data_IF_494257373624
#
_entry.id   IF_494257373624
#
_cell.length_a   1.000
_cell.length_b   1.000
_cell.length_c   1.000
_cell.angle_alpha   90.00
_cell.angle_beta   90.00
_cell.angle_gamma   90.00
#
_symmetry.space_group_name_H-M   'P 1'
#
loop_
_entity.id
_entity.type
_entity.pdbx_description
1 polymer ?
#
# COMPACT_ATOMS: atom_id res chain seq x y z
N UNK A 1 -18.13 3.81 -52.63
CA UNK A 1 -16.76 4.61 -51.81
C UNK A 1 -16.12 3.38 -51.09
N UNK A 2 -15.44 2.43 -51.74
CA UNK A 2 -14.43 1.66 -50.89
C UNK A 2 -13.60 2.47 -50.23
N UNK A 3 -13.24 2.14 -49.25
CA UNK A 3 -12.16 2.52 -47.83
C UNK A 3 -11.15 2.18 -48.29
N UNK A 4 -9.83 2.37 -48.37
CA UNK A 4 -8.30 1.54 -49.03
C UNK A 4 -8.03 1.41 -47.70
N UNK A 5 -7.73 -0.17 -47.70
CA UNK A 5 -7.50 -1.26 -46.76
C UNK A 5 -5.95 -0.15 -46.32
N UNK A 6 -5.23 0.43 -46.91
CA UNK A 6 -3.52 0.64 -46.58
C UNK A 6 -3.53 2.20 -45.62
N UNK A 7 -4.96 2.49 -45.83
CA UNK A 7 -5.10 3.80 -44.74
C UNK A 7 -5.26 3.58 -43.32
N UNK A 8 -6.12 2.67 -43.22
CA UNK A 8 -6.41 2.28 -42.01
C UNK A 8 -5.13 1.27 -41.06
N UNK A 9 -4.47 1.10 -41.94
CA UNK A 9 -3.17 0.91 -40.81
C UNK A 9 -2.20 1.60 -40.91
N UNK A 10 -2.10 2.87 -41.41
CA UNK A 10 -0.93 3.90 -41.27
C UNK A 10 -1.56 4.70 -40.00
N UNK A 11 -2.84 4.93 -39.95
CA UNK A 11 -3.86 5.70 -38.53
C UNK A 11 -3.24 5.15 -37.35
N UNK A 12 -3.58 3.75 -36.96
CA UNK A 12 -3.69 2.96 -36.56
C UNK A 12 -1.90 2.60 -35.78
N UNK A 13 -0.74 2.74 -36.66
CA UNK A 13 0.38 3.18 -35.94
C UNK A 13 0.82 4.50 -35.74
N UNK A 14 0.35 5.78 -36.39
CA UNK A 14 0.22 6.98 -35.90
C UNK A 14 -0.21 7.41 -34.57
N UNK A 15 -1.49 6.20 -33.83
CA UNK A 15 -2.12 6.55 -32.90
C UNK A 15 -1.31 6.00 -31.67
N UNK A 16 -0.90 4.66 -31.98
CA UNK A 16 0.37 4.02 -30.87
C UNK A 16 1.50 4.79 -30.44
N UNK A 17 2.01 5.41 -31.48
CA UNK A 17 3.34 6.08 -31.29
C UNK A 17 3.03 7.57 -30.55
N UNK A 18 1.55 8.19 -31.00
CA UNK A 18 1.70 9.53 -30.19
C UNK A 18 0.95 8.81 -28.34
N UNK A 19 0.52 7.55 -28.39
CA UNK A 19 0.15 7.58 -27.14
C UNK A 19 1.17 6.39 -26.17
N UNK A 20 2.43 6.28 -26.70
CA UNK A 20 4.12 5.91 -26.15
C UNK A 20 4.41 7.13 -26.08
N UNK A 21 4.55 8.18 -26.49
CA UNK A 21 5.15 9.74 -26.16
C UNK A 21 4.26 10.02 -24.58
N UNK A 22 3.40 9.91 -24.58
CA UNK A 22 2.67 10.24 -23.54
C UNK A 22 3.03 9.84 -22.49
N UNK A 23 2.61 8.48 -22.52
CA UNK A 23 2.98 7.60 -21.28
C UNK A 23 4.52 7.63 -20.87
N UNK A 24 5.47 8.14 -21.94
CA UNK A 24 6.80 8.25 -21.34
C UNK A 24 6.95 9.52 -20.58
N UNK A 25 6.73 10.79 -21.21
CA UNK A 25 6.32 12.41 -20.74
C UNK A 25 5.76 11.94 -19.22
N UNK A 26 4.45 11.37 -19.03
CA UNK A 26 4.02 10.75 -17.94
C UNK A 26 5.13 10.62 -16.77
N UNK A 27 5.72 9.69 -17.45
CA UNK A 27 6.55 8.47 -16.90
C UNK A 27 7.75 10.09 -16.09
N UNK A 28 8.08 10.70 -17.04
CA UNK A 28 9.44 11.65 -16.71
C UNK A 28 9.33 12.89 -15.85
N UNK A 29 7.46 13.24 -15.96
CA UNK A 29 7.19 14.00 -14.92
C UNK A 29 6.80 13.54 -13.50
N UNK A 30 5.99 12.43 -13.77
CA UNK A 30 6.63 11.31 -12.48
C UNK A 30 7.88 11.58 -11.62
N UNK A 31 8.76 10.58 -12.26
CA UNK A 31 10.02 11.05 -11.85
C UNK A 31 10.85 12.30 -11.29
N UNK A 32 10.47 13.14 -11.61
CA UNK A 32 11.20 14.59 -11.68
C UNK A 32 10.52 15.37 -10.49
N UNK A 33 8.97 14.83 -10.09
CA UNK A 33 8.09 15.43 -8.97
C UNK A 33 8.65 14.19 -7.38
N UNK A 34 9.68 12.92 -7.42
CA UNK A 34 10.23 12.66 -6.75
C UNK A 34 11.38 13.18 -6.37
N UNK A 35 12.09 13.54 -7.20
CA UNK A 35 13.15 14.22 -7.22
C UNK A 35 13.86 15.00 -6.05
N UNK A 36 12.73 16.47 -5.67
CA UNK A 36 13.34 17.18 -4.75
C UNK A 36 12.65 17.23 -3.42
N UNK A 37 13.02 16.29 -2.75
CA UNK A 37 12.81 16.30 -1.29
C UNK A 37 14.19 16.11 -0.36
N UNK A 38 15.50 16.56 -0.08
CA UNK A 38 16.32 16.29 0.47
C UNK A 38 15.45 15.91 1.92
N UNK A 39 15.45 14.26 2.36
CA UNK A 39 15.15 13.78 3.39
C UNK A 39 15.30 13.76 4.47
N UNK A 40 15.21 15.40 4.91
CA UNK A 40 15.05 15.92 6.46
C UNK A 40 14.44 14.25 6.94
N UNK A 41 15.01 13.25 7.78
CA UNK A 41 14.57 12.32 8.69
C UNK A 41 13.33 12.61 8.98
N UNK A 42 12.32 11.80 8.73
CA UNK A 42 10.55 12.30 9.54
C UNK A 42 11.28 12.34 11.03
N UNK A 43 10.24 13.49 11.59
CA UNK A 43 9.58 13.58 12.73
C UNK A 43 9.08 12.14 13.46
N UNK A 44 9.50 11.53 14.50
CA UNK A 44 9.03 10.51 14.49
C UNK A 44 7.27 10.85 14.74
N UNK A 45 6.49 9.64 15.02
CA UNK A 45 4.97 9.64 15.43
C UNK A 45 5.15 10.56 16.80
N UNK A 46 4.34 11.38 17.14
CA UNK A 46 4.27 12.17 18.61
C UNK A 46 3.83 11.77 19.76
N UNK A 47 3.91 10.30 19.91
CA UNK A 47 3.53 9.25 20.54
C UNK A 47 5.36 9.45 21.70
N UNK A 48 4.74 9.23 23.25
CA UNK A 48 5.63 8.86 24.23
C UNK A 48 6.12 7.49 23.66
N UNK A 49 7.00 7.21 23.85
CA UNK A 49 7.54 5.82 24.05
C UNK A 49 8.25 5.53 21.94
N UNK A 50 7.82 6.28 21.21
CA UNK A 50 8.95 5.86 20.07
C UNK A 50 9.56 6.77 19.79
N UNK A 51 10.57 6.32 19.15
CA UNK A 51 12.08 7.29 18.67
C UNK A 51 11.20 8.78 18.31
N UNK A 52 12.05 9.82 18.24
CA UNK A 52 11.91 11.12 17.87
C UNK A 52 12.09 11.40 16.61
N UNK A 53 13.39 10.09 16.46
CA UNK A 53 13.70 10.30 14.83
C UNK A 53 13.81 9.17 14.46
N UNK A 54 12.74 8.42 13.91
CA UNK A 54 12.18 6.96 12.79
C UNK A 54 13.46 7.07 11.87
N UNK A 55 14.40 5.79 11.45
CA UNK A 55 14.59 5.95 9.96
C UNK A 55 13.25 5.54 9.14
N UNK A 56 14.06 5.53 7.68
CA UNK A 56 12.83 5.70 6.89
C UNK A 56 12.50 4.74 6.35
N UNK A 57 13.55 3.49 6.40
CA UNK A 57 12.79 2.34 5.67
C UNK A 57 12.23 1.38 6.89
N UNK A 58 11.64 1.95 8.24
CA UNK A 58 11.13 1.87 9.27
C UNK A 58 9.38 2.06 9.38
N UNK A 59 9.37 3.27 8.43
CA UNK A 59 8.20 3.92 8.11
C UNK A 59 7.96 3.09 6.64
N UNK A 60 9.10 2.88 5.82
CA UNK A 60 8.34 2.27 4.63
C UNK A 60 7.76 0.70 4.65
N UNK A 61 8.56 -0.23 5.72
CA UNK A 61 8.14 -1.54 5.80
C UNK A 61 6.77 -1.20 6.45
N UNK A 62 6.89 -0.58 7.34
CA UNK A 62 5.44 -0.54 8.26
C UNK A 62 4.32 -0.05 7.36
N UNK A 63 4.44 0.79 6.36
CA UNK A 63 3.38 1.09 5.44
C UNK A 63 3.78 0.15 4.30
N UNK A 64 4.26 -0.60 3.88
CA UNK A 64 4.14 -2.38 2.92
C UNK A 64 2.98 -3.14 4.02
N UNK A 65 3.75 -3.81 5.24
CA UNK A 65 3.00 -4.08 6.24
C UNK A 65 1.35 -3.63 6.22
N UNK A 66 1.55 -2.71 6.65
CA UNK A 66 -0.20 -2.26 6.41
C UNK A 66 -1.26 -2.58 4.93
N UNK A 67 -0.19 -1.87 3.84
CA UNK A 67 -0.93 -2.56 2.37
C UNK A 67 -1.37 -4.16 2.59
N UNK A 68 -0.67 -4.79 2.91
CA UNK A 68 -0.70 -6.42 2.76
C UNK A 68 -1.54 -6.84 3.93
N UNK A 69 -1.73 -5.93 5.25
CA UNK A 69 -2.86 -6.33 6.30
C UNK A 69 -4.19 -5.74 5.48
N UNK A 70 -4.50 -4.45 4.67
CA UNK A 70 -5.56 -4.43 4.45
C UNK A 70 -6.22 -5.15 3.12
N UNK A 71 -5.22 -5.89 2.29
CA UNK A 71 -5.34 -6.53 1.39
C UNK A 71 -5.95 -8.09 1.44
N UNK A 72 -5.01 -8.83 2.39
CA UNK A 72 -5.43 -10.05 3.35
C UNK A 72 -6.87 -9.81 4.62
N UNK A 73 -7.20 -8.48 5.00
CA UNK A 73 -8.29 -8.64 5.69
C UNK A 73 -10.03 -8.28 4.75
N UNK A 74 -9.44 -7.78 3.65
CA UNK A 74 -10.83 -7.56 2.38
C UNK A 74 -10.64 -9.21 1.82
N UNK A 75 -9.52 -9.80 1.46
CA UNK A 75 -10.31 -11.28 1.41
C UNK A 75 -10.93 -12.00 2.43
N UNK A 76 -10.73 -11.61 3.90
CA UNK A 76 -11.19 -11.81 4.91
C UNK A 76 -12.94 -11.64 5.09
N UNK A 77 -13.38 -10.28 4.71
CA UNK A 77 -14.28 -9.86 4.76
C UNK A 77 -15.61 -10.55 3.83
N UNK A 78 -14.91 -10.51 2.13
CA UNK A 78 -15.48 -11.50 1.26
C UNK A 78 -16.18 -12.72 1.78
N UNK A 79 -15.73 -13.38 2.70
CA UNK A 79 -16.44 -15.15 3.75
C UNK A 79 -17.33 -14.64 4.42
N UNK A 80 -16.88 -12.86 5.12
CA UNK A 80 -18.10 -12.28 6.31
C UNK A 80 -19.55 -12.40 5.51
N UNK A 81 -19.85 -11.77 4.29
CA UNK A 81 -21.02 -11.62 3.53
C UNK A 81 -21.81 -12.70 3.40
N UNK A 82 -21.34 -13.75 3.74
CA UNK A 82 -22.43 -15.26 3.58
C UNK A 82 -22.44 -15.65 4.99
N UNK A 83 -22.64 -14.66 6.18
CA UNK A 83 -23.27 -15.22 7.62
C UNK A 83 -24.25 -16.14 7.50
N UNK A 84 -25.19 -15.79 6.80
CA UNK A 84 -26.14 -16.99 6.64
C UNK A 84 -26.41 -18.72 6.28
N UNK A 85 -25.09 -18.69 5.48
CA UNK A 85 -24.72 -19.84 4.73
C UNK A 85 -23.77 -20.68 5.94
N UNK A 86 -23.86 -22.29 6.19
CA UNK A 86 -23.80 -23.24 6.66
C UNK A 86 -22.42 -23.64 6.28
N UNK A 87 -22.14 -23.45 4.64
CA UNK A 87 -21.09 -23.54 3.97
C UNK A 87 -19.84 -22.93 4.34
N UNK A 88 -19.97 -22.22 4.79
CA UNK A 88 -18.47 -21.15 5.75
C UNK A 88 -18.77 -21.38 7.39
N UNK A 89 -17.64 -21.63 8.11
CA UNK A 89 -17.50 -21.86 9.25
C UNK A 89 -17.10 -19.95 9.36
N UNK A 90 -18.10 -19.40 9.84
CA UNK A 90 -18.33 -18.02 10.90
C UNK A 90 -17.30 -18.13 11.70
N UNK A 91 -17.09 -19.09 12.32
CA UNK A 91 -16.46 -18.95 14.02
C UNK A 91 -14.52 -18.97 13.14
N UNK A 92 -14.69 -19.60 12.28
CA UNK A 92 -13.11 -20.10 11.72
C UNK A 92 -12.46 -18.57 11.00
N UNK A 93 -13.78 -17.72 10.21
CA UNK A 93 -13.68 -16.75 9.45
C UNK A 93 -13.08 -15.51 10.58
N UNK A 94 -13.87 -15.22 11.99
CA UNK A 94 -13.24 -14.36 12.87
C UNK A 94 -12.19 -14.84 13.32
N UNK A 95 -11.87 -15.71 13.89
CA UNK A 95 -10.54 -16.74 14.14
C UNK A 95 -9.54 -16.05 13.58
N UNK A 96 -9.70 -16.27 12.07
CA UNK A 96 -8.54 -15.93 10.67
C UNK A 96 -8.62 -14.03 10.92
N UNK A 97 -9.38 -13.91 11.27
CA UNK A 97 -9.23 -12.12 11.18
C UNK A 97 -8.40 -11.59 12.32
N UNK A 98 -9.05 -12.16 13.30
CA UNK A 98 -8.09 -11.69 14.58
C UNK A 98 -6.56 -12.35 14.33
N UNK A 99 -6.38 -13.36 13.74
CA UNK A 99 -4.95 -13.77 13.59
C UNK A 99 -3.99 -13.01 12.89
N UNK A 100 -4.66 -12.52 11.70
CA UNK A 100 -4.24 -11.19 10.86
C UNK A 100 -3.75 -10.42 11.37
N UNK A 101 -4.49 -9.29 12.21
CA UNK A 101 -4.73 -8.28 12.66
C UNK A 101 -3.15 -8.32 13.99
N UNK A 102 -3.36 -9.13 14.87
CA UNK A 102 -2.55 -9.81 16.00
C UNK A 102 -1.07 -9.78 15.04
N UNK A 103 -0.82 -11.11 14.04
CA UNK A 103 0.19 -10.97 13.55
C UNK A 103 0.70 -9.37 12.74
N UNK A 104 -0.07 -8.73 11.90
CA UNK A 104 0.89 -7.56 11.54
C UNK A 104 1.09 -6.47 12.72
N UNK A 105 -0.02 -6.65 13.54
CA UNK A 105 0.54 -5.60 14.83
C UNK A 105 1.85 -6.23 15.45
N UNK A 106 1.86 -7.53 15.64
CA UNK A 106 3.32 -8.16 16.23
C UNK A 106 4.63 -7.95 15.38
N UNK A 107 4.37 -7.84 13.57
CA UNK A 107 5.57 -7.59 12.51
C UNK A 107 5.54 -5.98 13.01
N UNK A 108 4.34 -4.81 12.96
CA UNK A 108 4.86 -3.33 13.08
C UNK A 108 5.56 -3.49 14.27
N UNK A 109 5.31 -3.95 15.57
CA UNK A 109 5.39 -3.36 16.83
C UNK A 109 7.33 -3.95 16.71
N UNK A 110 7.28 -5.04 15.89
CA UNK A 110 9.00 -5.78 16.00
C UNK A 110 10.02 -4.85 14.89
N UNK A 111 9.36 -4.09 13.96
CA UNK A 111 10.21 -2.92 13.59
C UNK A 111 10.44 -1.73 14.09
N UNK A 112 8.98 -1.13 14.67
CA UNK A 112 8.95 -0.10 15.41
C UNK A 112 9.75 0.31 16.92
N UNK A 113 9.73 -1.18 17.50
CA UNK A 113 10.52 -1.18 19.17
C UNK A 113 9.84 -0.14 20.04
N UNK A 114 8.81 0.30 20.16
CA UNK A 114 8.77 1.05 21.45
C UNK A 114 9.00 0.80 22.74
N UNK A 115 9.78 1.57 22.77
CA UNK A 115 10.13 1.59 24.88
C UNK A 115 9.21 1.84 25.49
N UNK A 116 9.76 1.26 26.99
CA UNK A 116 8.48 1.73 28.12
C UNK A 116 8.86 3.44 28.10
N UNK A 117 7.82 3.99 28.28
CA UNK A 117 7.48 5.15 28.92
C UNK A 117 8.71 5.35 30.76
N UNK A 118 9.64 6.27 30.76
CA UNK A 118 10.15 7.03 32.17
C UNK A 118 9.64 8.25 32.36
N UNK A 119 9.74 8.27 33.62
CA UNK A 119 9.41 9.18 34.53
C UNK A 119 7.98 9.32 35.77
N UNK A 120 7.27 10.32 35.67
CA UNK A 120 6.31 10.64 36.64
C UNK A 120 5.06 10.36 36.04
N UNK A 121 4.48 9.16 36.87
CA UNK A 121 3.24 8.54 35.76
C UNK A 121 1.91 8.94 36.59
N UNK A 122 2.31 9.76 37.25
CA UNK A 122 0.99 10.23 38.44
C UNK A 122 0.03 11.59 37.35
#
# INVERSE_FOLDING_TARGET
>A
MTHDPSQIHSDALQQRDAEKSDVHQVATELSSQMAASPIAGHSGLPVVGYDKKVEQWKIDMVNENKVLEEKVLRRVDAHVRNRGSQEIDQASVQIARRHVEDAFYRLNRAIMQPKRITGDLS
#
